data_IF_123066512660
#
_entry.id   IF_123066512660
#
_cell.length_a   1.000
_cell.length_b   1.000
_cell.length_c   1.000
_cell.angle_alpha   90.00
_cell.angle_beta   90.00
_cell.angle_gamma   90.00
#
_symmetry.space_group_name_H-M   'P 1'
#
loop_
_entity.id
_entity.type
_entity.pdbx_description
1 polymer ?
#
# COMPACT_ATOMS: atom_id res chain seq x y z
N UNK A 1 19.29 -11.85 -10.72
CA UNK A 1 18.08 -12.29 -9.56
C UNK A 1 17.74 -10.87 -9.62
N UNK A 2 16.15 -10.30 -9.93
CA UNK A 2 15.61 -9.77 -9.59
C UNK A 2 15.59 -9.12 -8.29
N UNK A 3 15.90 -7.89 -7.92
CA UNK A 3 15.71 -7.44 -6.54
C UNK A 3 14.06 -7.10 -6.45
N UNK A 4 13.85 -8.03 -5.39
CA UNK A 4 11.96 -8.11 -5.22
C UNK A 4 12.55 -7.33 -4.04
N UNK A 5 12.13 -5.42 -4.68
CA UNK A 5 11.98 -4.71 -3.45
C UNK A 5 10.72 -5.24 -2.51
N UNK A 6 10.96 -5.05 -1.65
CA UNK A 6 10.02 -5.36 -0.33
C UNK A 6 8.87 -4.12 -0.42
N UNK A 7 8.39 -3.92 -0.87
CA UNK A 7 7.89 -2.99 -1.20
C UNK A 7 6.43 -2.19 -0.38
N UNK A 8 7.40 -2.16 0.73
CA UNK A 8 5.94 -1.88 1.94
C UNK A 8 4.94 -0.73 1.94
N UNK A 9 3.97 -0.25 2.00
CA UNK A 9 3.22 0.28 1.62
C UNK A 9 2.57 0.88 3.06
N UNK A 10 2.92 2.19 3.00
CA UNK A 10 2.94 2.44 4.64
C UNK A 10 1.34 2.78 5.10
N UNK A 11 0.39 2.35 6.20
CA UNK A 11 -0.71 2.25 6.25
C UNK A 11 -1.47 3.35 6.39
N UNK A 12 -0.84 4.35 7.09
CA UNK A 12 -1.14 5.99 6.58
C UNK A 12 -1.69 6.24 5.13
N UNK A 13 -1.11 5.22 4.45
CA UNK A 13 -1.62 5.95 2.76
C UNK A 13 -2.98 4.80 2.47
N UNK A 14 -3.25 3.48 2.99
CA UNK A 14 -4.39 3.12 2.98
C UNK A 14 -5.78 3.91 3.92
N UNK A 15 -5.11 3.95 4.74
CA UNK A 15 -6.23 5.05 5.80
C UNK A 15 -6.55 6.28 5.30
N UNK A 16 -5.57 7.15 4.27
CA UNK A 16 -6.07 8.41 3.94
C UNK A 16 -6.73 7.94 3.24
N UNK A 17 -6.54 6.70 2.15
CA UNK A 17 -7.35 6.62 0.91
C UNK A 17 -8.89 5.76 1.31
N UNK A 18 -8.88 5.39 2.28
CA UNK A 18 -10.04 5.19 2.93
C UNK A 18 -11.12 6.41 3.73
N UNK A 19 -10.10 7.14 4.25
CA UNK A 19 -10.97 8.47 4.57
C UNK A 19 -11.27 9.32 3.26
N UNK A 20 -10.69 9.67 2.38
CA UNK A 20 -10.87 10.23 0.94
C UNK A 20 -12.47 9.72 -0.04
N UNK A 21 -12.27 7.98 0.30
CA UNK A 21 -13.48 7.50 -0.31
C UNK A 21 -14.70 7.46 0.81
N UNK A 22 -14.52 8.44 1.50
CA UNK A 22 -15.35 8.13 3.11
C UNK A 22 -15.95 6.98 3.76
N UNK A 23 -15.15 6.02 3.54
CA UNK A 23 -15.27 4.98 3.96
C UNK A 23 -14.47 4.82 5.20
N UNK A 24 -14.64 5.47 6.37
CA UNK A 24 -14.00 5.76 7.68
C UNK A 24 -14.16 4.46 8.34
N UNK A 25 -14.73 3.58 8.69
CA UNK A 25 -15.41 2.12 9.63
C UNK A 25 -13.89 1.40 8.47
N UNK A 26 -13.50 1.33 7.46
CA UNK A 26 -12.25 0.80 6.82
C UNK A 26 -10.80 1.33 7.30
N UNK A 27 -11.07 2.61 7.67
CA UNK A 27 -9.76 3.13 7.61
C UNK A 27 -9.44 2.78 9.38
N UNK A 28 -10.33 3.28 10.10
CA UNK A 28 -10.15 2.36 11.53
C UNK A 28 -9.89 1.23 11.87
N UNK A 29 -10.71 0.13 11.04
CA UNK A 29 -10.19 -1.31 10.71
C UNK A 29 -8.55 -1.62 10.44
N UNK A 30 -8.40 -0.93 9.48
CA UNK A 30 -7.16 -1.04 8.97
C UNK A 30 -5.88 -0.65 10.01
N UNK A 31 -6.22 0.96 10.41
CA UNK A 31 -5.46 1.18 11.56
C UNK A 31 -5.11 -0.29 12.48
N UNK A 32 -6.24 -0.57 13.17
CA UNK A 32 -6.65 -1.82 14.17
C UNK A 32 -6.20 -3.43 13.69
N UNK A 33 -6.06 -3.24 12.37
CA UNK A 33 -5.62 -5.33 12.26
C UNK A 33 -4.71 -4.66 11.63
N UNK A 34 -3.75 -3.97 10.58
CA UNK A 34 -2.85 -3.79 9.77
C UNK A 34 -1.99 -3.25 10.63
N UNK A 35 -0.36 -3.82 10.35
CA UNK A 35 0.87 -2.86 10.67
C UNK A 35 1.07 -1.70 10.18
N UNK A 36 2.15 -0.64 10.66
CA UNK A 36 2.57 0.41 9.85
C UNK A 36 3.03 -0.08 8.52
N UNK A 37 3.90 -0.88 9.16
CA UNK A 37 4.08 -1.38 7.63
C UNK A 37 3.55 -2.37 6.61
N UNK A 38 3.04 -2.57 5.48
CA UNK A 38 2.06 -3.38 5.49
C UNK A 38 2.86 -4.21 3.66
N UNK A 39 2.82 -5.12 4.08
CA UNK A 39 3.29 -6.10 2.51
C UNK A 39 2.44 -6.23 2.18
N UNK A 40 1.90 -5.71 0.83
CA UNK A 40 1.10 -5.95 -0.43
C UNK A 40 1.21 -7.63 -0.63
N UNK A 41 1.99 -8.32 -0.51
CA UNK A 41 2.84 -9.94 -0.57
C UNK A 41 2.04 -10.35 0.52
N UNK A 42 2.84 -10.05 1.48
CA UNK A 42 2.82 -10.91 2.72
C UNK A 42 1.23 -10.95 3.11
N UNK A 43 0.72 -9.37 3.03
CA UNK A 43 -0.77 -9.12 3.76
C UNK A 43 -1.59 -9.04 2.36
N UNK A 44 -1.45 -10.26 1.69
CA UNK A 44 -2.63 -10.12 0.66
C UNK A 44 -3.79 -10.09 0.85
N UNK A 45 -3.79 -11.15 1.54
CA UNK A 45 -5.30 -12.03 2.36
C UNK A 45 -5.99 -10.88 3.04
N UNK A 46 -4.88 -9.80 4.05
CA UNK A 46 -5.74 -9.16 5.06
C UNK A 46 -6.61 -8.09 3.89
N UNK A 47 -5.53 -7.36 2.55
CA UNK A 47 -5.65 -6.27 1.80
C UNK A 47 -6.94 -6.55 0.57
N UNK A 48 -7.16 -8.66 0.49
CA UNK A 48 -8.43 -8.98 0.29
C UNK A 48 -9.77 -8.43 1.03
N UNK A 49 -9.52 -8.78 2.01
CA UNK A 49 -10.53 -9.01 2.96
C UNK A 49 -11.17 -7.25 3.40
N UNK A 50 -10.60 -6.43 3.22
CA UNK A 50 -10.46 -5.09 2.96
C UNK A 50 -11.59 -4.65 1.85
N UNK A 51 -11.54 -5.54 1.04
CA UNK A 51 -11.37 -5.25 -0.39
C UNK A 51 -10.44 -4.24 -1.54
N UNK A 52 -9.52 -4.43 -0.83
CA UNK A 52 -7.79 -4.09 -1.77
C UNK A 52 -7.25 -5.07 -2.53
N UNK A 53 -7.46 -4.40 -3.61
CA UNK A 53 -6.48 -5.08 -4.43
C UNK A 53 -4.62 -5.18 -4.30
N UNK A 54 -4.58 -6.12 -4.20
CA UNK A 54 -2.90 -6.06 -3.79
C UNK A 54 -2.11 -5.49 -5.34
N UNK A 55 -2.71 -6.06 -6.02
CA UNK A 55 -2.34 -5.90 -7.56
C UNK A 55 -2.46 -4.19 -7.94
N UNK A 56 -3.66 -3.81 -7.80
CA UNK A 56 -3.65 -2.31 -7.89
C UNK A 56 -2.76 -1.53 -7.32
N UNK A 57 -2.16 -2.47 -5.82
CA UNK A 57 -1.42 -1.23 -5.27
C UNK A 57 -0.07 -1.67 -5.72
N UNK A 58 0.05 -2.60 -6.21
CA UNK A 58 1.70 -2.66 -6.34
C UNK A 58 1.72 -1.87 -8.14
N UNK A 59 0.66 -1.65 -8.82
CA UNK A 59 0.83 -0.76 -9.62
C UNK A 59 0.68 0.44 -9.50
N UNK A 60 0.27 1.03 -8.35
CA UNK A 60 0.28 2.47 -8.06
C UNK A 60 1.83 2.59 -7.26
N UNK A 61 2.59 1.83 -6.71
CA UNK A 61 3.50 2.00 -6.15
C UNK A 61 4.52 2.02 -7.38
N UNK A 62 4.76 1.01 -8.40
CA UNK A 62 5.87 1.01 -9.58
C UNK A 62 6.11 2.46 -10.13
N UNK A 63 4.72 2.93 -9.99
CA UNK A 63 4.51 4.83 -10.72
C UNK A 63 5.71 5.77 -9.81
N UNK A 64 5.85 5.22 -8.68
CA UNK A 64 6.34 6.20 -7.94
C UNK A 64 7.78 6.22 -7.15
N UNK A 65 7.93 4.98 -7.95
CA UNK A 65 10.07 4.47 -7.98
C UNK A 65 10.25 5.62 -9.05
N UNK A 66 10.03 5.91 -10.02
CA UNK A 66 10.33 6.93 -11.19
C UNK A 66 10.52 8.32 -11.09
N UNK A 67 9.94 8.17 -9.84
CA UNK A 67 9.65 9.81 -9.22
C UNK A 67 10.92 10.41 -8.62
N UNK A 68 12.14 9.52 -8.44
CA UNK A 68 12.95 9.46 -6.95
C UNK A 68 14.54 8.80 -7.76
N UNK A 69 14.39 8.74 -9.14
CA UNK A 69 15.72 8.83 -9.44
C UNK A 69 16.25 9.80 -9.81
N UNK A 70 17.22 10.59 -8.89
CA UNK A 70 17.87 11.65 -9.39
C UNK A 70 18.38 11.83 -10.88
N UNK A 71 18.07 12.29 -11.70
CA UNK A 71 19.01 12.42 -12.67
C UNK A 71 20.41 12.85 -12.50
N UNK A 72 21.13 12.06 -12.98
CA UNK A 72 22.72 12.18 -13.03
C UNK A 72 23.03 12.87 -14.14
N UNK A 73 23.64 14.28 -13.90
CA UNK A 73 24.60 14.90 -14.91
C UNK A 73 25.57 14.29 -14.73
#
# INVERSE_FOLDING_TARGET
MGTRHTMHIPKAHLIEQFIAAGELDKAEQVDRDLPDQIDPIAHADDLRALGLDAGLLMTQSDNLEDQYRPRAD
#
